data_IF_193095063866
#
_entry.id   IF_193095063866
#
_cell.length_a   1.000
_cell.length_b   1.000
_cell.length_c   1.000
_cell.angle_alpha   90.00
_cell.angle_beta   90.00
_cell.angle_gamma   90.00
#
_symmetry.space_group_name_H-M   'P 1'
#
loop_
_entity.id
_entity.type
_entity.pdbx_description
1 polymer ?
#
# COMPACT_ATOMS: atom_id res chain seq x y z
N UNK A 1 10.04 -9.58 -31.67
CA UNK A 1 10.14 -10.92 -30.61
C UNK A 1 11.08 -12.03 -31.81
N UNK A 2 12.34 -12.57 -30.57
CA UNK A 2 13.14 -13.37 -31.64
C UNK A 2 12.03 -14.84 -30.43
N UNK A 3 11.93 -15.80 -31.80
CA UNK A 3 11.30 -17.08 -30.89
C UNK A 3 11.93 -17.67 -30.29
N UNK A 4 11.16 -18.37 -29.37
CA UNK A 4 11.55 -19.77 -28.78
C UNK A 4 13.07 -20.07 -29.06
N UNK A 5 13.86 -19.98 -27.77
CA UNK A 5 15.48 -20.63 -27.82
C UNK A 5 15.62 -22.16 -27.87
N UNK A 6 14.67 -22.53 -27.84
CA UNK A 6 14.12 -24.35 -27.94
C UNK A 6 12.50 -24.39 -28.66
N UNK A 7 12.76 -25.99 -28.80
CA UNK A 7 11.66 -27.08 -29.02
C UNK A 7 10.21 -26.87 -28.00
N UNK A 8 9.30 -25.87 -28.70
CA UNK A 8 7.99 -26.20 -27.62
C UNK A 8 7.15 -27.01 -28.34
N UNK A 9 6.77 -27.82 -27.18
CA UNK A 9 5.45 -28.66 -27.40
C UNK A 9 4.10 -27.57 -27.33
N UNK A 10 4.05 -27.01 -26.89
CA UNK A 10 2.73 -25.84 -26.70
C UNK A 10 2.69 -24.62 -25.88
N UNK A 11 2.14 -23.76 -25.97
CA UNK A 11 2.27 -22.00 -26.37
C UNK A 11 0.87 -22.16 -25.45
N UNK A 12 0.84 -21.54 -24.29
CA UNK A 12 -0.31 -20.92 -23.04
C UNK A 12 -0.44 -19.71 -23.78
N UNK A 13 -2.32 -19.52 -23.81
CA UNK A 13 -2.74 -18.02 -23.97
C UNK A 13 -1.39 -17.20 -22.88
N UNK A 14 -1.28 -15.96 -23.88
CA UNK A 14 -0.39 -14.76 -22.81
C UNK A 14 -1.34 -14.25 -21.63
N UNK A 15 -1.03 -14.22 -20.44
CA UNK A 15 -2.13 -13.29 -19.30
C UNK A 15 -1.23 -11.89 -18.90
N UNK A 16 -1.77 -10.95 -19.72
CA UNK A 16 -1.59 -9.79 -19.60
C UNK A 16 0.30 -9.45 -19.90
N UNK A 17 1.53 -9.50 -18.89
CA UNK A 17 2.82 -9.72 -19.11
C UNK A 17 3.43 -10.88 -19.38
N UNK A 18 2.84 -11.88 -18.91
CA UNK A 18 3.31 -13.54 -18.78
C UNK A 18 2.67 -13.98 -19.93
N UNK A 19 3.55 -15.01 -20.50
CA UNK A 19 3.44 -15.85 -21.23
C UNK A 19 3.89 -17.04 -20.72
N UNK A 20 3.21 -18.44 -21.08
CA UNK A 20 4.19 -19.68 -20.70
C UNK A 20 4.09 -20.95 -21.96
N UNK A 21 5.44 -21.37 -22.35
CA UNK A 21 5.79 -22.07 -22.87
C UNK A 21 6.12 -23.81 -22.35
N UNK A 22 5.53 -24.84 -23.07
CA UNK A 22 6.06 -26.29 -22.45
C UNK A 22 6.94 -26.57 -23.47
N UNK A 23 8.08 -26.64 -23.38
CA UNK A 23 9.14 -27.15 -23.64
C UNK A 23 9.28 -28.83 -23.86
N UNK A 24 9.93 -29.76 -24.86
CA UNK A 24 10.47 -31.12 -24.80
C UNK A 24 11.03 -31.57 -23.95
N UNK A 25 12.10 -30.50 -23.76
CA UNK A 25 13.04 -31.15 -22.24
C UNK A 25 13.19 -30.40 -21.59
N UNK A 26 13.18 -30.60 -20.30
CA UNK A 26 13.49 -30.15 -19.01
C UNK A 26 14.90 -28.97 -19.20
N UNK A 27 14.34 -27.49 -19.16
CA UNK A 27 15.97 -26.43 -19.54
C UNK A 27 15.87 -25.97 -17.95
N UNK A 28 17.40 -25.68 -18.24
CA UNK A 28 17.62 -25.15 -16.60
C UNK A 28 17.86 -23.62 -17.24
N UNK A 29 16.97 -22.54 -16.08
CA UNK A 29 16.94 -21.28 -15.60
C UNK A 29 17.41 -20.47 -14.49
N UNK A 30 18.04 -19.40 -14.49
CA UNK A 30 17.58 -19.12 -13.34
C UNK A 30 16.63 -18.03 -13.17
N UNK A 31 15.71 -18.06 -12.25
CA UNK A 31 14.31 -17.24 -12.32
C UNK A 31 15.17 -15.42 -11.91
N UNK A 32 14.46 -14.90 -12.63
CA UNK A 32 14.87 -13.40 -12.59
C UNK A 32 14.47 -12.61 -11.17
N UNK A 33 13.42 -13.25 -10.93
CA UNK A 33 12.45 -12.33 -9.45
C UNK A 33 13.04 -12.76 -8.22
N UNK A 34 13.57 -14.54 -7.91
CA UNK A 34 14.23 -14.92 -6.64
C UNK A 34 15.45 -15.73 -7.08
N UNK A 35 16.07 -15.38 -8.09
CA UNK A 35 17.58 -15.43 -7.93
C UNK A 35 17.63 -16.91 -7.88
N UNK A 36 16.82 -17.92 -7.96
CA UNK A 36 17.20 -19.62 -7.87
C UNK A 36 17.30 -20.23 -9.08
N UNK A 37 18.18 -21.31 -9.52
CA UNK A 37 18.01 -21.95 -10.15
C UNK A 37 17.26 -22.93 -10.57
N UNK A 38 16.59 -23.50 -11.74
CA UNK A 38 15.53 -24.39 -11.60
C UNK A 38 16.08 -24.92 -13.06
N UNK A 39 15.44 -26.19 -13.44
CA UNK A 39 15.23 -26.90 -14.50
C UNK A 39 13.61 -27.31 -14.11
N UNK A 40 12.89 -27.03 -15.92
CA UNK A 40 11.45 -27.26 -15.74
C UNK A 40 11.33 -27.22 -17.31
N UNK A 41 10.21 -28.30 -17.26
CA UNK A 41 9.76 -28.01 -18.95
C UNK A 41 9.05 -26.92 -19.18
N UNK A 42 7.81 -26.59 -18.13
CA UNK A 42 7.63 -25.53 -18.25
C UNK A 42 8.27 -23.97 -18.32
N UNK A 43 8.70 -23.31 -19.15
CA UNK A 43 8.74 -21.94 -19.23
C UNK A 43 7.96 -20.80 -19.22
N UNK A 44 8.30 -19.88 -18.09
CA UNK A 44 7.34 -18.88 -17.92
C UNK A 44 8.60 -17.77 -18.49
N UNK A 45 7.67 -16.78 -19.02
CA UNK A 45 8.42 -15.37 -19.71
C UNK A 45 7.91 -14.35 -19.38
N UNK A 46 8.49 -13.50 -18.81
CA UNK A 46 7.69 -11.74 -18.85
C UNK A 46 7.94 -10.90 -19.84
N UNK A 47 7.24 -10.34 -20.15
CA UNK A 47 7.12 -9.33 -21.51
C UNK A 47 7.60 -10.04 -22.49
N UNK A 48 7.35 -11.29 -22.53
CA UNK A 48 7.62 -12.27 -24.01
C UNK A 48 9.45 -11.72 -24.49
N UNK A 49 10.29 -11.87 -23.17
CA UNK A 49 12.05 -11.70 -23.08
C UNK A 49 12.41 -12.86 -22.73
N UNK A 50 13.02 -13.52 -23.08
CA UNK A 50 13.81 -14.90 -22.65
C UNK A 50 14.30 -14.74 -21.57
N UNK A 51 15.36 -13.55 -21.66
CA UNK A 51 16.40 -12.86 -20.55
C UNK A 51 15.69 -12.94 -19.40
N UNK A 52 14.21 -12.98 -19.41
CA UNK A 52 13.03 -12.79 -18.04
C UNK A 52 12.21 -14.04 -17.79
N UNK A 53 13.42 -15.52 -17.35
CA UNK A 53 12.47 -16.41 -16.93
C UNK A 53 12.43 -16.87 -15.57
N UNK A 54 10.75 -17.02 -15.18
CA UNK A 54 10.32 -17.33 -14.22
C UNK A 54 9.91 -18.72 -13.64
N UNK A 55 10.67 -18.85 -12.31
CA UNK A 55 10.32 -20.18 -11.88
C UNK A 55 8.31 -20.00 -11.71
N UNK A 56 7.59 -21.13 -11.20
CA UNK A 56 6.36 -21.26 -11.57
C UNK A 56 6.11 -20.87 -10.29
N UNK A 57 6.33 -20.75 -9.34
CA UNK A 57 5.61 -19.82 -7.96
C UNK A 57 6.02 -18.22 -8.09
N UNK A 58 6.73 -17.40 -8.67
CA UNK A 58 6.90 -16.59 -9.14
C UNK A 58 6.33 -16.20 -10.14
N UNK A 59 5.71 -16.83 -10.86
CA UNK A 59 4.83 -16.35 -12.24
C UNK A 59 3.35 -16.81 -11.92
N UNK A 60 3.44 -17.32 -10.54
CA UNK A 60 1.97 -17.53 -10.34
C UNK A 60 1.60 -16.37 -9.58
N UNK A 61 2.74 -16.07 -8.55
CA UNK A 61 2.63 -14.29 -7.89
C UNK A 61 2.54 -13.29 -8.56
N UNK A 62 2.82 -12.97 -9.67
CA UNK A 62 3.03 -12.01 -10.41
C UNK A 62 1.31 -12.56 -11.13
N UNK A 63 1.05 -13.31 -12.12
CA UNK A 63 -0.63 -13.19 -12.21
C UNK A 63 -1.36 -13.25 -11.12
N UNK A 64 -1.40 -13.65 -10.18
CA UNK A 64 -1.86 -13.03 -9.08
C UNK A 64 -2.64 -11.45 -9.28
N UNK A 65 -1.37 -10.74 -8.81
CA UNK A 65 -1.22 -9.31 -9.30
C UNK A 65 -1.26 -9.02 -10.32
N UNK A 66 -1.22 -9.53 -11.15
CA UNK A 66 -2.40 -8.87 -13.02
C UNK A 66 -3.43 -9.33 -12.34
N UNK A 67 -3.95 -9.97 -12.24
CA UNK A 67 -5.38 -10.57 -12.45
C UNK A 67 -6.65 -9.59 -11.40
N UNK A 68 -5.97 -9.40 -10.52
CA UNK A 68 -6.34 -7.78 -9.05
C UNK A 68 -6.17 -6.93 -9.76
N UNK A 69 -5.48 -6.58 -10.14
CA UNK A 69 -5.14 -5.36 -11.16
C UNK A 69 -5.85 -5.06 -12.46
N UNK A 70 -6.02 -6.04 -13.59
CA UNK A 70 -7.43 -6.09 -14.29
C UNK A 70 -8.41 -6.23 -13.98
N UNK A 71 -8.63 -6.31 -12.77
CA UNK A 71 -10.06 -6.67 -12.05
C UNK A 71 -11.06 -5.36 -11.73
N UNK A 72 -12.06 -5.88 -11.91
CA UNK A 72 -12.97 -4.50 -11.82
C UNK A 72 -13.59 -3.93 -10.60
N UNK A 73 -12.87 -4.60 -9.60
CA UNK A 73 -13.47 -3.92 -8.04
C UNK A 73 -12.75 -2.49 -7.83
N UNK A 74 -13.10 -1.94 -6.78
CA UNK A 74 -13.16 -0.54 -6.30
C UNK A 74 -11.09 -0.86 -6.09
N UNK A 75 -11.01 -0.03 -6.13
CA UNK A 75 -9.52 0.43 -5.58
C UNK A 75 -9.15 0.14 -4.24
N UNK A 76 -9.66 0.09 -3.24
CA UNK A 76 -9.93 -0.17 -1.51
C UNK A 76 -9.66 -2.19 -1.78
N UNK A 77 -10.94 -1.92 -2.99
CA UNK A 77 -10.81 -3.87 -2.28
C UNK A 77 -9.20 -4.72 -3.51
N UNK A 78 -9.03 -3.87 -4.27
CA UNK A 78 -8.21 -4.45 -4.83
C UNK A 78 -6.52 -4.05 -3.75
N UNK A 79 -6.61 -2.91 -3.45
CA UNK A 79 -5.54 -2.75 -2.40
C UNK A 79 -5.52 -3.79 -1.65
N UNK A 80 -6.60 -4.38 -0.94
CA UNK A 80 -6.33 -5.08 0.10
C UNK A 80 -6.28 -7.02 0.16
N UNK A 81 -6.76 -6.84 -1.22
CA UNK A 81 -6.41 -8.31 -2.00
C UNK A 81 -4.75 -8.06 -2.26
N UNK A 82 -4.22 -7.12 -2.92
CA UNK A 82 -2.77 -6.80 -2.91
C UNK A 82 -2.00 -6.87 -2.09
N UNK A 83 -2.16 -6.54 -0.89
CA UNK A 83 -1.72 -6.23 0.60
C UNK A 83 -1.79 -7.85 1.16
N UNK A 84 -2.42 -8.44 0.42
CA UNK A 84 -2.97 -10.22 1.44
C UNK A 84 -1.78 -10.74 0.87
N UNK A 85 -1.84 -10.95 -0.65
CA UNK A 85 -0.52 -11.65 -1.52
C UNK A 85 0.58 -11.16 -1.14
N UNK A 86 0.65 -9.83 -0.66
CA UNK A 86 1.86 -9.13 -0.41
C UNK A 86 2.49 -10.27 1.19
N UNK A 87 1.50 -9.68 2.02
CA UNK A 87 1.94 -11.06 3.51
C UNK A 87 2.42 -12.24 3.21
N UNK A 88 1.15 -12.70 2.11
CA UNK A 88 1.19 -14.33 2.10
C UNK A 88 2.52 -15.04 1.21
N UNK A 89 2.94 -13.90 0.43
CA UNK A 89 4.75 -14.03 -0.08
C UNK A 89 5.67 -13.83 0.53
N UNK A 90 5.81 -13.30 1.44
CA UNK A 90 6.54 -12.84 2.44
C UNK A 90 6.77 -13.55 3.87
N UNK A 91 7.20 -13.90 4.26
CA UNK A 91 7.63 -14.76 5.78
C UNK A 91 7.68 -13.39 6.79
N UNK A 92 6.94 -14.32 8.04
CA UNK A 92 7.65 -12.88 8.61
C UNK A 92 8.50 -12.98 9.42
N UNK A 93 10.13 -13.88 9.40
CA UNK A 93 11.28 -13.98 9.71
C UNK A 93 12.04 -12.78 8.51
N UNK A 94 11.39 -13.21 7.10
CA UNK A 94 11.92 -11.99 6.18
C UNK A 94 11.66 -10.43 6.24
N UNK A 95 10.67 -10.44 6.66
CA UNK A 95 10.02 -9.21 6.76
C UNK A 95 11.26 -8.42 8.11
N UNK A 96 10.89 -8.87 9.43
CA UNK A 96 11.66 -8.75 10.54
C UNK A 96 13.26 -8.55 9.80
N UNK A 97 13.82 -9.45 9.28
CA UNK A 97 15.46 -9.30 8.93
C UNK A 97 15.45 -8.33 8.21
N UNK A 98 14.52 -7.82 6.99
CA UNK A 98 14.20 -6.44 6.13
C UNK A 98 14.55 -5.65 6.59
N UNK A 99 13.35 -5.26 8.13
CA UNK A 99 13.39 -4.18 8.83
C UNK A 99 15.03 -4.00 9.43
N UNK A 100 15.46 -4.89 10.27
CA UNK A 100 17.06 -4.58 11.04
C UNK A 100 17.88 -4.42 9.97
N UNK A 101 17.80 -4.45 8.72
CA UNK A 101 18.71 -4.46 7.84
C UNK A 101 18.94 -3.14 7.06
N UNK A 102 17.43 -2.56 7.33
CA UNK A 102 17.36 -1.58 6.72
C UNK A 102 17.49 -0.05 7.63
N UNK A 103 17.94 1.01 6.79
CA UNK A 103 18.26 2.19 7.95
C UNK A 103 17.52 2.97 8.15
N UNK A 104 16.80 3.22 9.30
CA UNK A 104 15.96 4.10 9.55
C UNK A 104 16.38 5.02 10.73
N UNK A 105 15.66 6.57 10.35
CA UNK A 105 15.82 7.82 11.22
C UNK A 105 15.57 7.41 12.70
N UNK A 106 14.40 6.59 12.74
CA UNK A 106 13.89 6.04 14.24
C UNK A 106 13.88 4.29 14.31
N UNK A 107 13.85 4.03 15.44
CA UNK A 107 14.17 2.27 15.36
C UNK A 107 12.13 1.78 14.81
N UNK A 108 11.49 1.30 14.00
CA UNK A 108 9.95 1.21 13.65
C UNK A 108 9.61 -0.04 14.45
N UNK A 109 10.67 -0.71 15.20
CA UNK A 109 10.31 -2.04 15.95
C UNK A 109 9.81 -1.35 17.23
N UNK A 110 9.95 -0.02 17.87
CA UNK A 110 9.66 0.56 19.33
C UNK A 110 8.69 1.35 19.35
N UNK A 111 7.98 1.84 17.98
CA UNK A 111 7.17 2.58 17.41
C UNK A 111 5.85 2.13 17.11
N UNK A 112 6.13 1.19 16.39
CA UNK A 112 4.65 0.69 14.97
C UNK A 112 4.00 -0.43 15.46
N UNK A 113 3.01 -0.63 15.34
CA UNK A 113 2.32 -1.81 15.67
C UNK A 113 2.83 -2.68 14.95
N UNK A 114 2.51 -4.15 15.33
CA UNK A 114 2.88 -5.67 14.67
C UNK A 114 2.19 -5.26 13.36
N UNK A 115 0.83 -5.02 12.89
CA UNK A 115 0.52 -4.97 11.32
C UNK A 115 1.28 -3.95 10.43
N UNK A 116 1.87 -3.09 10.73
CA UNK A 116 2.84 -1.93 10.44
C UNK A 116 3.77 -2.09 10.53
N UNK A 117 4.30 -2.67 11.41
CA UNK A 117 5.75 -3.79 10.92
C UNK A 117 6.02 -4.96 9.85
N UNK A 118 5.03 -5.29 10.12
CA UNK A 118 4.69 -6.62 9.20
C UNK A 118 4.50 -6.01 7.77
N UNK A 119 3.83 -4.98 7.31
CA UNK A 119 3.58 -4.48 5.84
C UNK A 119 5.07 -3.80 5.50
N UNK A 120 5.51 -2.76 6.39
CA UNK A 120 6.86 -2.54 5.93
C UNK A 120 7.94 -3.39 6.11
N UNK A 121 8.03 -4.64 7.11
CA UNK A 121 8.91 -5.35 6.73
C UNK A 121 9.35 -5.90 5.24
N UNK A 122 7.36 -6.33 5.06
CA UNK A 122 7.50 -7.08 3.68
C UNK A 122 7.95 -5.81 2.67
N UNK A 123 7.39 -4.74 2.46
CA UNK A 123 7.67 -3.74 1.57
C UNK A 123 9.15 -4.23 1.13
N UNK A 124 10.21 -3.77 2.35
CA UNK A 124 11.31 -3.45 2.43
C UNK A 124 11.88 -4.82 2.00
N UNK A 125 11.76 -6.21 2.19
CA UNK A 125 11.61 -7.37 1.66
C UNK A 125 11.50 -7.54 0.29
N UNK A 126 10.60 -7.04 0.12
CA UNK A 126 10.13 -7.27 -1.67
C UNK A 126 11.26 -6.03 -2.57
N UNK A 127 11.21 -4.80 -1.85
CA UNK A 127 12.51 -3.66 -2.16
C UNK A 127 13.62 -4.30 -2.96
N UNK A 128 14.34 -5.06 -1.24
CA UNK A 128 15.62 -5.40 -1.74
C UNK A 128 15.69 -6.84 -2.77
N UNK A 129 14.72 -7.60 -3.07
CA UNK A 129 14.66 -8.71 -3.98
C UNK A 129 14.55 -7.94 -5.44
N UNK A 130 14.14 -6.81 -5.12
CA UNK A 130 14.03 -6.10 -7.14
C UNK A 130 14.95 -4.96 -6.89
N UNK A 131 15.33 -4.79 -6.02
CA UNK A 131 16.88 -3.76 -6.26
C UNK A 131 17.53 -3.90 -7.43
N UNK A 132 17.84 -5.17 -7.74
CA UNK A 132 18.99 -5.81 -9.29
C UNK A 132 17.94 -5.36 -10.43
N UNK A 133 16.77 -5.15 -10.24
CA UNK A 133 15.79 -5.78 -11.10
C UNK A 133 14.75 -4.35 -11.77
N UNK A 134 15.28 -3.29 -11.91
CA UNK A 134 14.47 -1.90 -12.16
C UNK A 134 13.62 -1.88 -12.97
N UNK A 135 13.24 -3.17 -14.06
CA UNK A 135 11.88 -3.51 -14.69
C UNK A 135 11.21 -4.02 -14.40
N UNK A 136 11.36 -4.85 -13.08
CA UNK A 136 10.21 -5.36 -12.25
C UNK A 136 8.89 -4.59 -11.89
N UNK A 137 7.83 -5.13 -11.62
CA UNK A 137 6.76 -4.47 -10.82
C UNK A 137 6.73 -4.03 -9.55
N UNK A 138 6.56 -3.01 -9.24
CA UNK A 138 7.42 -2.67 -7.41
C UNK A 138 5.58 -2.24 -6.90
N UNK A 139 4.53 -2.80 -7.46
CA UNK A 139 3.40 -2.19 -7.17
C UNK A 139 3.29 -2.71 -5.60
N UNK A 140 3.55 -4.26 -5.44
CA UNK A 140 3.28 -5.22 -4.10
C UNK A 140 4.30 -4.00 -2.63
N UNK A 141 5.10 -3.75 -3.35
CA UNK A 141 6.01 -2.85 -2.11
C UNK A 141 5.33 -1.50 -2.37
N UNK A 142 4.91 -0.82 -3.06
CA UNK A 142 4.37 0.59 -2.96
C UNK A 142 3.19 0.09 -1.91
N UNK A 143 2.22 -1.06 -2.00
CA UNK A 143 1.00 -1.30 -1.05
C UNK A 143 1.36 -1.59 0.38
N UNK A 144 2.37 -2.44 0.45
CA UNK A 144 3.51 -2.39 1.25
C UNK A 144 3.58 -1.08 2.61
N UNK A 145 4.17 -0.13 1.53
CA UNK A 145 4.25 0.82 2.78
C UNK A 145 2.93 1.63 2.74
N UNK A 146 1.80 1.56 2.13
CA UNK A 146 0.47 2.49 2.18
C UNK A 146 -0.04 1.57 2.69
N UNK A 147 -0.16 0.84 3.41
CA UNK A 147 -1.20 -0.12 4.55
C UNK A 147 -0.23 0.01 5.59
N UNK A 148 0.84 0.09 6.00
CA UNK A 148 1.73 0.22 7.03
C UNK A 148 1.37 2.04 7.32
N UNK A 149 1.12 2.92 6.68
CA UNK A 149 0.92 4.41 6.91
C UNK A 149 -0.74 4.37 7.08
N UNK A 150 -1.41 3.49 6.51
CA UNK A 150 -3.11 3.46 6.68
C UNK A 150 -3.16 2.78 8.13
N UNK A 151 -2.31 1.71 8.74
CA UNK A 151 -2.50 1.08 9.89
C UNK A 151 -2.14 2.28 10.79
N UNK A 152 -1.39 3.19 10.65
CA UNK A 152 -0.79 4.17 11.80
C UNK A 152 -1.40 5.15 11.87
N UNK A 153 -2.00 5.41 10.90
CA UNK A 153 -3.71 6.71 10.76
C UNK A 153 -4.31 6.01 11.75
N UNK A 154 -5.08 4.69 11.51
CA UNK A 154 -5.78 4.38 12.03
C UNK A 154 -6.00 4.19 13.71
N UNK A 155 -4.36 3.82 13.94
CA UNK A 155 -4.36 3.72 15.45
C UNK A 155 -4.25 4.84 16.06
N UNK A 156 -3.25 5.86 16.15
CA UNK A 156 -3.27 7.16 16.26
C UNK A 156 -4.10 8.25 16.11
N UNK A 157 -4.88 8.11 14.53
CA UNK A 157 -5.82 9.41 14.52
C UNK A 157 -6.93 9.12 14.42
N UNK A 158 -7.47 7.50 14.09
CA UNK A 158 -8.74 7.57 13.71
C UNK A 158 -9.56 6.77 14.90
N UNK A 159 -8.78 5.98 15.32
CA UNK A 159 -9.20 5.46 16.70
C UNK A 159 -9.38 6.30 17.64
N UNK A 160 -8.59 7.17 18.06
CA UNK A 160 -8.85 8.33 19.34
C UNK A 160 -10.27 9.40 19.19
N UNK A 161 -10.67 9.42 17.82
CA UNK A 161 -11.44 9.67 17.18
C UNK A 161 -12.89 8.90 17.89
N UNK A 162 -12.95 7.92 17.83
CA UNK A 162 -14.25 7.14 18.10
C UNK A 162 -14.65 7.54 20.11
N UNK A 163 -16.14 7.71 20.24
CA UNK A 163 -16.44 8.08 21.54
C UNK A 163 -16.39 9.48 21.80
N UNK A 164 -15.26 10.22 20.79
CA UNK A 164 -15.35 11.43 21.29
C UNK A 164 -17.05 12.53 20.91
N UNK A 165 -18.06 11.81 20.38
CA UNK A 165 -19.59 11.95 20.04
C UNK A 165 -20.12 10.69 20.13
N UNK A 166 -21.89 11.29 20.66
CA UNK A 166 -22.67 10.40 21.02
C UNK A 166 -23.08 9.92 19.48
N UNK A 167 -23.56 8.57 19.32
CA UNK A 167 -24.61 8.57 17.79
C UNK A 167 -25.35 9.23 17.56
N UNK A 168 -26.14 10.23 18.96
CA UNK A 168 -27.28 10.57 18.22
C UNK A 168 -27.12 12.28 18.09
N UNK A 169 -25.43 12.50 18.53
CA UNK A 169 -25.13 14.08 18.00
C UNK A 169 -24.66 14.08 16.82
N UNK A 170 -23.96 12.80 16.12
CA UNK A 170 -23.41 12.82 14.48
C UNK A 170 -24.51 12.15 13.66
N UNK A 171 -25.67 11.79 14.07
CA UNK A 171 -26.24 11.22 13.26
C UNK A 171 -27.04 11.99 11.89
N UNK A 172 -27.60 13.08 11.98
CA UNK A 172 -27.70 14.16 11.06
C UNK A 172 -26.05 14.49 9.82
N UNK A 173 -24.99 14.01 9.75
CA UNK A 173 -23.69 14.18 9.09
C UNK A 173 -23.61 12.78 8.52
N UNK A 174 -24.57 11.58 8.65
CA UNK A 174 -24.27 9.95 8.41
C UNK A 174 -24.47 10.27 6.65
N UNK A 175 -25.38 11.24 5.89
CA UNK A 175 -25.27 11.36 5.13
C UNK A 175 -24.53 12.35 4.13
N UNK A 176 -23.72 13.10 4.91
CA UNK A 176 -23.12 14.24 4.34
C UNK A 176 -21.76 13.84 3.49
N UNK A 177 -21.55 13.91 2.24
CA UNK A 177 -20.74 13.21 1.36
C UNK A 177 -19.06 13.34 2.27
N UNK A 178 -18.50 14.16 2.57
CA UNK A 178 -17.11 14.25 3.06
C UNK A 178 -17.49 13.92 4.26
N UNK A 179 -18.52 14.37 5.54
CA UNK A 179 -18.03 14.37 6.76
C UNK A 179 -18.56 12.80 6.98
N UNK A 180 -19.43 12.02 6.72
CA UNK A 180 -20.83 11.14 6.84
C UNK A 180 -19.71 9.75 6.70
N UNK A 181 -18.47 9.24 6.40
CA UNK A 181 -17.87 8.33 6.42
C UNK A 181 -17.39 8.25 7.76
N UNK A 182 -16.75 9.59 8.11
CA UNK A 182 -15.91 9.96 9.16
C UNK A 182 -16.84 9.75 10.86
N UNK A 183 -18.36 10.18 10.19
CA UNK A 183 -18.95 10.28 11.58
C UNK A 183 -19.48 8.85 11.59
N UNK A 184 -19.71 8.42 10.42
CA UNK A 184 -20.39 6.58 10.41
C UNK A 184 -19.22 5.57 11.55
N UNK A 185 -17.44 5.88 11.60
CA UNK A 185 -16.81 5.52 12.17
C UNK A 185 -17.23 6.15 13.75
N UNK A 186 -16.97 7.47 13.73
CA UNK A 186 -17.17 8.14 15.19
C UNK A 186 -18.26 7.07 16.32
N UNK A 187 -19.53 6.80 15.34
CA UNK A 187 -20.40 6.04 15.75
C UNK A 187 -20.09 4.77 16.04
N UNK A 188 -19.24 4.33 15.61
CA UNK A 188 -19.42 2.62 15.48
C UNK A 188 -19.74 1.72 14.47
N UNK A 189 -20.46 2.80 13.42
CA UNK A 189 -21.47 1.92 12.67
C UNK A 189 -20.69 2.11 11.22
N UNK A 190 -19.66 1.59 10.83
CA UNK A 190 -18.93 1.68 10.02
C UNK A 190 -17.68 0.76 9.66
N UNK A 191 -16.98 0.30 9.14
CA UNK A 191 -15.70 0.42 8.81
C UNK A 191 -14.35 1.33 8.67
N UNK A 192 -13.28 2.43 9.18
CA UNK A 192 -12.47 3.10 8.72
C UNK A 192 -13.17 3.59 7.51
N UNK A 193 -12.85 5.40 7.89
CA UNK A 193 -12.67 6.16 5.85
C UNK A 193 -11.69 5.38 5.17
N UNK A 194 -11.66 5.06 4.05
CA UNK A 194 -10.56 5.20 3.10
C UNK A 194 -9.35 6.30 2.78
N UNK A 195 -8.06 6.59 3.01
CA UNK A 195 -7.16 7.73 3.05
C UNK A 195 -7.98 8.43 1.93
N UNK A 196 -8.41 8.84 0.51
CA UNK A 196 -9.10 9.96 -0.28
C UNK A 196 -10.63 10.38 0.34
N UNK A 197 -11.26 9.51 1.39
CA UNK A 197 -11.83 9.87 2.13
C UNK A 197 -11.71 10.59 3.05
N UNK A 198 -11.01 10.32 4.04
CA UNK A 198 -10.10 10.85 5.11
C UNK A 198 -9.95 12.44 5.05
N UNK A 199 -8.89 12.19 3.47
CA UNK A 199 -8.90 13.58 3.07
C UNK A 199 -9.31 14.44 2.70
N UNK A 200 -10.48 14.48 1.59
CA UNK A 200 -11.92 15.17 1.62
C UNK A 200 -12.19 15.38 3.03
N UNK A 201 -12.91 14.98 4.08
CA UNK A 201 -13.08 15.05 5.55
C UNK A 201 -12.36 16.20 6.11
N UNK A 202 -10.99 16.27 5.88
CA UNK A 202 -9.78 16.51 6.40
C UNK A 202 -9.92 18.67 5.44
N UNK A 203 -9.70 18.28 4.41
CA UNK A 203 -10.05 19.37 3.61
C UNK A 203 -11.35 20.28 4.10
N UNK A 204 -12.77 19.68 4.15
CA UNK A 204 -13.80 20.26 4.86
C UNK A 204 -13.70 20.96 6.07
N UNK A 205 -12.92 19.92 7.14
CA UNK A 205 -12.43 20.47 8.49
C UNK A 205 -11.44 21.87 8.58
N UNK A 206 -11.29 22.12 7.16
CA UNK A 206 -10.09 22.99 7.34
C UNK A 206 -10.66 23.99 6.45
N UNK A 207 -11.58 24.28 6.03
CA UNK A 207 -11.81 25.07 4.61
C UNK A 207 -13.11 25.35 5.08
N UNK A 208 -14.45 24.63 5.49
CA UNK A 208 -15.56 25.09 5.73
C UNK A 208 -15.70 25.74 7.33
N UNK A 209 -15.96 27.29 7.24
CA UNK A 209 -16.09 27.59 8.50
C UNK A 209 -17.87 27.86 8.76
N UNK A 210 -18.50 27.81 7.74
CA UNK A 210 -20.01 27.15 8.11
C UNK A 210 -20.47 26.33 8.35
N UNK A 211 -19.79 24.83 8.01
CA UNK A 211 -20.10 24.22 8.81
C UNK A 211 -19.12 23.84 10.14
N UNK A 212 -18.09 24.39 10.62
CA UNK A 212 -17.64 24.42 12.04
C UNK A 212 -18.61 24.44 12.98
N UNK A 213 -19.45 25.48 13.07
CA UNK A 213 -20.23 26.15 14.41
C UNK A 213 -21.38 24.58 14.41
N UNK A 214 -21.89 24.07 13.27
CA UNK A 214 -23.23 23.11 13.56
C UNK A 214 -22.54 21.35 13.37
N UNK A 215 -21.13 21.17 13.13
CA UNK A 215 -20.83 19.80 12.77
C UNK A 215 -19.92 19.52 14.10
N UNK A 216 -20.26 18.37 14.65
CA UNK A 216 -19.79 17.60 15.90
C UNK A 216 -18.65 16.77 15.33
N UNK A 217 -18.71 16.35 14.05
CA UNK A 217 -17.18 15.62 13.52
C UNK A 217 -16.40 16.56 13.56
N UNK A 218 -16.57 17.71 12.69
CA UNK A 218 -15.66 18.75 12.74
C UNK A 218 -14.79 19.28 13.99
N UNK A 219 -15.82 19.75 14.81
CA UNK A 219 -15.62 20.20 16.29
C UNK A 219 -14.39 19.19 17.43
N UNK A 220 -15.25 17.73 16.92
CA UNK A 220 -14.04 16.60 17.11
C UNK A 220 -12.60 16.24 16.82
N UNK A 221 -12.81 16.61 15.43
CA UNK A 221 -11.39 16.70 14.71
C UNK A 221 -10.36 17.33 15.45
N UNK A 222 -10.71 18.94 15.10
CA UNK A 222 -10.64 19.86 15.57
C UNK A 222 -10.08 20.18 17.23
N UNK A 223 -10.80 19.19 18.11
CA UNK A 223 -10.68 19.59 19.66
C UNK A 223 -9.59 18.55 20.11
N UNK A 224 -9.41 17.63 18.72
CA UNK A 224 -8.50 16.22 19.04
C UNK A 224 -6.72 17.07 18.52
N UNK A 225 -7.24 17.30 17.77
CA UNK A 225 -5.91 18.29 17.13
C UNK A 225 -5.23 19.41 17.80
N UNK A 226 -6.33 20.38 18.42
CA UNK A 226 -5.40 21.31 19.57
C UNK A 226 -4.89 20.85 21.01
N UNK A 227 -5.59 19.19 20.86
CA UNK A 227 -5.27 18.57 22.31
C UNK A 227 -3.95 18.18 22.31
N UNK A 228 -3.27 17.93 21.31
CA UNK A 228 -2.24 17.08 20.80
C UNK A 228 -1.18 18.54 20.71
N UNK A 229 0.14 17.89 21.17
CA UNK A 229 1.36 19.24 20.70
C UNK A 229 1.83 19.77 19.81
N UNK A 230 1.56 18.51 18.47
CA UNK A 230 1.80 19.09 17.38
C UNK A 230 0.68 18.69 16.17
N UNK A 231 -0.61 18.84 16.71
CA UNK A 231 -1.80 18.30 16.10
C UNK A 231 -2.28 18.81 15.25
N UNK A 232 -2.03 20.47 14.92
CA UNK A 232 -1.94 21.37 13.82
C UNK A 232 -1.18 20.75 12.38
N UNK A 233 -0.42 20.01 12.69
CA UNK A 233 0.28 19.42 11.30
C UNK A 233 -1.21 18.42 10.67
N UNK A 234 -1.69 17.89 11.27
CA UNK A 234 -3.24 17.01 10.70
C UNK A 234 -3.95 17.96 10.08
N UNK A 235 -4.32 19.29 10.32
CA UNK A 235 -4.71 20.12 9.33
C UNK A 235 -3.91 20.88 8.59
N UNK A 236 -3.04 20.96 8.64
CA UNK A 236 -2.22 21.80 7.66
C UNK A 236 -2.52 21.43 6.38
N UNK A 237 -2.65 22.36 5.40
CA UNK A 237 -2.72 21.62 3.79
C UNK A 237 -1.32 21.23 3.40
N UNK A 238 -0.25 21.76 3.96
CA UNK A 238 0.84 21.31 3.46
C UNK A 238 1.45 19.91 4.05
N UNK A 239 0.84 19.23 5.25
CA UNK A 239 0.77 18.18 6.44
C UNK A 239 0.48 17.10 5.60
N UNK A 240 -0.55 16.79 7.12
CA UNK A 240 -1.13 15.63 6.34
C UNK A 240 -2.18 15.73 5.36
N UNK A 241 -2.91 16.48 5.07
CA UNK A 241 -3.78 16.69 3.50
C UNK A 241 -3.62 16.32 2.39
N UNK A 242 -2.01 16.62 2.48
CA UNK A 242 -1.07 16.66 1.30
C UNK A 242 -0.21 15.43 0.96
N UNK A 243 -0.15 14.68 2.16
CA UNK A 243 0.71 13.70 2.17
C UNK A 243 -0.09 12.37 1.88
N UNK A 244 -1.74 12.66 2.46
CA UNK A 244 -3.08 11.75 2.10
C UNK A 244 -3.16 11.61 0.44
N UNK A 245 -3.09 13.01 -0.53
CA UNK A 245 -2.92 13.21 -1.68
C UNK A 245 -2.27 12.51 -2.48
N UNK A 246 -0.88 12.44 -1.76
CA UNK A 246 0.29 11.80 -2.57
C UNK A 246 -0.27 10.03 -2.58
N UNK A 247 -0.43 10.15 -1.31
CA UNK A 247 -0.18 8.49 -1.34
C UNK A 247 -1.40 7.53 -1.86
N UNK A 248 -2.53 8.69 -1.82
CA UNK A 248 -3.97 8.18 -2.70
C UNK A 248 -3.66 7.80 -4.28
N UNK A 249 -2.75 9.14 -4.41
CA UNK A 249 -2.40 8.74 -6.07
C UNK A 249 -1.24 7.55 -6.40
N UNK A 250 0.07 7.28 -5.44
CA UNK A 250 0.42 5.99 -5.49
C UNK A 250 0.01 4.49 -5.11
N UNK A 251 -1.46 4.96 -4.30
CA UNK A 251 -2.13 3.50 -4.01
C UNK A 251 -2.91 3.34 -5.12
N UNK A 252 -3.68 4.38 -6.28
CA UNK A 252 -3.92 4.25 -7.08
C UNK A 252 -3.13 4.19 -8.18
N UNK A 253 -2.24 3.86 -8.49
CA UNK A 253 -1.03 3.46 -9.49
C UNK A 253 -0.69 1.95 -9.37
N UNK A 254 -1.01 1.65 -8.34
CA UNK A 254 -0.35 0.13 -7.43
C UNK A 254 -1.18 -0.51 -7.88
N UNK A 255 -2.96 -0.16 -8.13
CA UNK A 255 -3.90 -1.23 -7.86
C UNK A 255 -4.90 -0.94 -9.30
N UNK A 256 -3.86 -0.48 -10.15
CA UNK A 256 -4.16 -0.43 -11.83
C UNK A 256 -3.16 -1.52 -12.71
N UNK A 257 -3.35 -1.62 -13.60
CA UNK A 257 -2.57 -1.86 -14.51
C UNK A 257 -1.31 -0.88 -14.84
N UNK A 258 -0.72 0.20 -14.06
CA UNK A 258 0.34 0.92 -14.14
C UNK A 258 1.48 0.13 -13.88
N UNK A 259 2.50 0.57 -14.47
CA UNK A 259 3.99 0.16 -13.75
C UNK A 259 4.87 1.14 -13.24
N UNK A 260 4.41 0.81 -11.43
CA UNK A 260 5.66 1.65 -10.59
C UNK A 260 7.33 1.31 -10.71
N UNK A 261 7.50 2.03 -10.76
CA UNK A 261 9.29 1.83 -10.79
C UNK A 261 9.85 2.11 -9.72
N UNK A 262 11.15 1.00 -8.89
CA UNK A 262 12.32 1.93 -8.47
C UNK A 262 12.07 3.07 -7.78
N UNK A 263 12.06 4.05 -8.19
CA UNK A 263 11.81 5.90 -7.94
C UNK A 263 10.29 6.03 -7.32
N UNK A 264 9.27 5.76 -7.75
CA UNK A 264 8.00 5.66 -7.43
C UNK A 264 8.22 5.16 -5.58
N UNK A 265 8.92 3.45 -6.18
CA UNK A 265 8.77 3.15 -4.43
C UNK A 265 9.69 4.06 -3.20
N UNK A 266 10.77 4.65 -4.07
CA UNK A 266 12.10 5.17 -2.78
C UNK A 266 11.23 6.52 -2.78
N UNK A 267 10.14 7.02 -3.31
CA UNK A 267 9.51 8.43 -3.14
C UNK A 267 8.47 8.42 -2.04
N UNK A 268 7.88 6.97 -2.58
CA UNK A 268 6.62 6.66 -1.54
C UNK A 268 7.43 6.30 -0.20
N UNK A 269 8.33 5.69 0.17
CA UNK A 269 8.86 5.43 1.29
C UNK A 269 9.54 6.64 2.00
N UNK A 270 10.08 7.75 1.11
CA UNK A 270 10.72 8.84 1.53
C UNK A 270 8.92 9.46 2.39
N UNK A 271 8.10 9.28 1.45
CA UNK A 271 7.07 10.41 2.47
C UNK A 271 6.37 9.75 3.49
N UNK A 272 6.21 7.97 3.44
CA UNK A 272 5.91 6.87 4.62
C UNK A 272 6.76 6.92 5.88
N UNK A 273 7.78 6.29 5.55
CA UNK A 273 9.07 6.45 6.78
C UNK A 273 10.10 7.42 6.54
N UNK A 274 10.54 8.15 5.57
CA UNK A 274 11.50 8.90 5.53
C UNK A 274 11.61 9.97 7.09
N UNK A 275 12.86 10.77 6.84
CA UNK A 275 13.02 11.72 8.28
C UNK A 275 12.26 12.05 8.92
N UNK A 276 11.42 13.04 7.53
CA UNK A 276 10.45 14.04 8.15
C UNK A 276 8.96 12.98 7.30
N UNK A 277 9.41 11.53 7.27
CA UNK A 277 7.72 10.68 6.67
C UNK A 277 6.84 10.81 7.58
N UNK A 278 5.58 10.74 6.76
CA UNK A 278 4.18 10.89 7.78
C UNK A 278 4.44 9.91 8.77
N UNK A 279 4.74 8.81 8.93
CA UNK A 279 4.33 7.84 9.87
C UNK A 279 5.28 8.86 11.14
N UNK A 280 6.42 9.38 11.02
CA UNK A 280 6.72 9.94 12.10
C UNK A 280 5.99 10.95 12.67
N UNK A 281 5.33 12.09 11.57
CA UNK A 281 5.47 13.14 11.73
C UNK A 281 3.99 12.93 12.58
N UNK A 282 2.82 11.94 12.47
CA UNK A 282 1.58 11.22 13.17
C UNK A 282 2.25 10.86 14.24
N UNK A 283 2.95 10.17 14.59
CA UNK A 283 3.33 10.03 16.07
C UNK A 283 3.69 11.28 16.99
N UNK A 284 4.89 12.28 16.59
CA UNK A 284 4.92 13.21 16.46
C UNK A 284 3.56 14.11 17.14
N UNK A 285 2.95 14.23 16.27
CA UNK A 285 1.76 15.12 16.14
C UNK A 285 0.68 14.11 17.63
N UNK A 286 0.75 12.94 17.36
CA UNK A 286 -0.51 12.42 18.60
C UNK A 286 -0.22 11.92 19.73
N UNK A 287 1.48 12.43 19.94
CA UNK A 287 1.99 11.87 21.27
C UNK A 287 1.54 12.83 22.73
#
# INVERSE_FOLDING_TARGET
MTGPPFAVTKTYPPRGPLQQFRAEQSMPFTCIRCGQDKISKLQSVYQGEWSRTLCNGCYGRLLSIYEIQAGTEAVDVKTDQLASVLVGIVSAADARNALRRTTYSRNPEQFLCDDSLRFLGSAEYLASVLEDQSSLEWSGAVIGLFKAAERELLERFLQPLQGTCTPEQITNEFGDPDLGPVARWIAGNAKPPELGTLRRSLVTVTTSQRRAESSFVIKSIRRLSIKWPRGRWLLDPNGLILVLATLTHYRNEAAHLGSLSSDDYRNCRELVIGEEGMIWNLMDATS
#
